data_IF_736028021049
#
_entry.id   IF_736028021049
#
_cell.length_a   1.000
_cell.length_b   1.000
_cell.length_c   1.000
_cell.angle_alpha   90.00
_cell.angle_beta   90.00
_cell.angle_gamma   90.00
#
_symmetry.space_group_name_H-M   'P 1'
#
loop_
_entity.id
_entity.type
_entity.pdbx_description
1 polymer ?
#
# COMPACT_ATOMS: atom_id res chain seq x y z
N UNK A 1 8.75 -17.88 -1.11
CA UNK A 1 7.61 -17.42 -2.42
C UNK A 1 6.44 -18.12 -1.98
N UNK A 2 5.80 -17.47 -2.19
CA UNK A 2 3.89 -18.37 -2.29
C UNK A 2 4.11 -19.42 -2.61
N UNK A 3 3.30 -20.44 -2.49
CA UNK A 3 2.80 -21.84 -3.49
C UNK A 3 2.25 -21.32 -4.25
N UNK A 4 2.49 -22.20 -5.66
CA UNK A 4 1.87 -21.48 -7.00
C UNK A 4 0.37 -22.77 -6.97
N UNK A 5 0.08 -23.81 -6.06
CA UNK A 5 -1.07 -24.65 -5.98
C UNK A 5 -1.48 -24.98 -4.57
N UNK A 6 -2.41 -24.08 -3.92
CA UNK A 6 -2.82 -24.68 -2.92
C UNK A 6 -4.19 -24.33 -2.88
N UNK A 7 -4.98 -24.55 -1.34
CA UNK A 7 -6.44 -24.26 -0.98
C UNK A 7 -6.57 -22.91 -1.29
N UNK A 8 -7.89 -22.26 -1.63
CA UNK A 8 -7.82 -20.89 -2.08
C UNK A 8 -7.62 -19.95 -0.64
N UNK A 9 -8.26 -20.16 0.76
CA UNK A 9 -7.28 -19.63 1.95
C UNK A 9 -5.77 -20.08 2.00
N UNK A 10 -5.39 -20.62 2.07
CA UNK A 10 -3.78 -20.96 1.68
C UNK A 10 -2.87 -20.42 0.95
N UNK A 11 -4.07 -20.10 -0.34
CA UNK A 11 -3.30 -18.94 -1.51
C UNK A 11 -3.10 -17.87 -0.86
N UNK A 12 -4.61 -17.23 -1.08
CA UNK A 12 -4.49 -15.91 -0.50
C UNK A 12 -4.10 -15.67 0.85
N UNK A 13 -4.08 -16.09 1.81
CA UNK A 13 -2.89 -15.47 3.29
C UNK A 13 -1.49 -15.70 2.50
N UNK A 14 -0.96 -16.84 1.79
CA UNK A 14 0.10 -16.78 1.74
C UNK A 14 0.85 -15.69 0.57
N UNK A 15 -0.15 -15.57 -0.52
CA UNK A 15 0.30 -13.99 -0.81
C UNK A 15 0.34 -13.01 -0.40
N UNK A 16 -1.04 -12.37 0.30
CA UNK A 16 -1.14 -10.99 1.50
C UNK A 16 0.18 -10.80 1.93
N UNK A 17 0.92 -12.27 2.91
CA UNK A 17 2.21 -11.93 3.55
C UNK A 17 3.32 -12.05 2.60
N UNK A 18 3.19 -12.42 1.22
CA UNK A 18 4.34 -12.23 1.01
C UNK A 18 4.83 -11.03 0.26
N UNK A 19 3.65 -9.98 0.36
CA UNK A 19 3.38 -8.68 -0.58
C UNK A 19 3.62 -8.02 0.61
N UNK A 20 3.04 -8.10 1.68
CA UNK A 20 3.12 -6.98 3.17
C UNK A 20 5.24 -7.42 3.55
N UNK A 21 5.30 -8.26 3.92
CA UNK A 21 6.94 -8.63 3.71
C UNK A 21 7.62 -8.35 2.52
N UNK A 22 7.08 -8.36 1.59
CA UNK A 22 8.33 -7.46 0.08
C UNK A 22 8.55 -6.07 0.16
N UNK A 23 7.07 -5.28 0.79
CA UNK A 23 6.84 -4.20 0.63
C UNK A 23 7.65 -3.59 2.02
N UNK A 24 7.93 -4.33 3.47
CA UNK A 24 8.27 -3.92 4.50
C UNK A 24 9.99 -3.92 4.86
N UNK A 25 10.25 -4.96 3.25
CA UNK A 25 11.65 -5.18 3.44
C UNK A 25 12.10 -4.17 2.27
N UNK A 26 11.30 -3.36 1.15
CA UNK A 26 11.86 -2.77 0.33
C UNK A 26 11.99 -1.06 0.98
N UNK A 27 10.75 -0.93 2.35
CA UNK A 27 11.29 0.21 2.91
C UNK A 27 12.85 0.30 3.96
N UNK A 28 13.05 -0.97 4.21
CA UNK A 28 13.85 -1.08 5.24
C UNK A 28 15.45 -0.89 5.00
N UNK A 29 15.50 0.14 5.90
CA UNK A 29 17.01 1.17 6.25
C UNK A 29 17.03 2.25 5.81
N UNK A 30 15.89 2.55 5.05
CA UNK A 30 15.71 4.10 4.27
C UNK A 30 15.55 5.31 5.55
N UNK A 31 15.83 6.52 5.29
CA UNK A 31 15.20 7.18 5.88
C UNK A 31 14.15 7.85 5.81
N UNK A 32 13.27 8.74 6.49
CA UNK A 32 11.67 9.35 6.43
C UNK A 32 12.04 9.95 4.28
N UNK A 33 13.30 11.04 4.34
CA UNK A 33 13.18 11.84 3.39
C UNK A 33 13.35 10.64 2.55
N UNK A 34 14.24 9.73 2.62
CA UNK A 34 14.55 8.49 1.15
C UNK A 34 13.03 8.16 1.00
N UNK A 35 12.08 7.71 1.83
CA UNK A 35 10.45 7.14 1.84
C UNK A 35 9.77 7.95 0.90
N UNK A 36 9.58 9.51 1.01
CA UNK A 36 9.61 10.52 0.43
C UNK A 36 9.67 11.29 -0.78
N UNK A 37 10.81 10.79 -1.01
CA UNK A 37 11.43 10.95 -2.54
C UNK A 37 11.19 9.91 -3.71
N UNK A 38 10.34 10.65 -4.46
CA UNK A 38 9.99 10.00 -5.65
C UNK A 38 11.24 9.05 -6.73
N UNK A 39 10.53 7.75 -6.88
CA UNK A 39 11.32 6.53 -6.90
C UNK A 39 11.98 6.92 -8.41
N UNK A 40 11.81 7.32 -9.55
CA UNK A 40 12.05 7.00 -10.57
C UNK A 40 11.27 8.23 -11.49
N UNK A 41 12.44 9.46 -12.11
CA UNK A 41 11.83 10.49 -12.83
C UNK A 41 11.36 9.42 -14.17
N UNK A 42 10.14 10.27 -14.55
CA UNK A 42 9.29 10.88 -13.97
C UNK A 42 7.75 10.70 -13.40
N UNK A 43 8.04 9.60 -12.86
CA UNK A 43 7.05 9.35 -11.72
C UNK A 43 7.19 9.88 -10.41
N UNK A 44 6.09 10.33 -9.51
CA UNK A 44 5.70 10.82 -8.79
C UNK A 44 6.01 9.74 -7.65
N UNK A 45 5.87 8.64 -8.10
CA UNK A 45 5.56 7.22 -7.16
C UNK A 45 6.75 7.36 -5.65
N UNK A 46 6.32 7.35 -4.27
CA UNK A 46 6.71 7.29 -3.41
C UNK A 46 6.28 5.95 -2.80
N UNK A 47 7.79 5.58 -1.78
CA UNK A 47 7.68 4.49 -1.09
C UNK A 47 6.77 4.54 0.03
N UNK A 48 6.78 5.56 0.59
CA UNK A 48 5.86 6.03 1.71
C UNK A 48 4.36 6.31 1.10
N UNK A 49 4.13 6.44 0.28
CA UNK A 49 2.89 6.57 -0.94
C UNK A 49 1.82 5.25 -0.88
N UNK A 50 3.32 4.37 -1.66
CA UNK A 50 2.57 3.08 -1.70
C UNK A 50 2.64 2.45 -0.19
N UNK A 51 3.22 2.72 1.07
CA UNK A 51 3.00 1.86 1.84
C UNK A 51 1.40 2.95 2.25
N UNK A 52 1.06 3.74 2.24
CA UNK A 52 -0.13 4.33 2.89
C UNK A 52 -1.42 4.15 1.95
N UNK A 53 -0.65 3.98 0.33
CA UNK A 53 -2.00 3.13 -0.31
C UNK A 53 -2.33 2.09 -0.11
N UNK A 54 -1.53 0.84 0.03
CA UNK A 54 -1.48 -0.39 0.24
C UNK A 54 -2.56 -0.62 1.64
N UNK A 55 -2.15 0.31 2.94
CA UNK A 55 -2.75 0.42 4.09
C UNK A 55 -4.35 0.40 4.45
N UNK A 56 -4.82 1.55 2.98
CA UNK A 56 -6.39 1.78 2.70
C UNK A 56 -6.65 0.65 1.76
N UNK A 57 -5.95 0.44 0.84
CA UNK A 57 -6.86 -0.75 -0.23
C UNK A 57 -6.84 -2.15 1.04
N UNK A 58 -6.06 -2.58 1.92
CA UNK A 58 -6.49 -3.67 2.90
C UNK A 58 -7.32 -3.47 3.41
N UNK A 59 -7.31 -2.03 4.33
CA UNK A 59 -8.74 -1.51 4.93
C UNK A 59 -9.65 -1.41 4.37
N UNK A 60 -9.80 -1.19 3.51
CA UNK A 60 -11.20 -1.02 1.86
C UNK A 60 -12.03 -2.93 1.95
N UNK A 61 -10.40 -3.59 1.63
CA UNK A 61 -11.21 -4.86 1.25
C UNK A 61 -11.43 -5.83 2.53
N UNK A 62 -10.83 -5.73 3.86
CA UNK A 62 -11.03 -6.31 4.69
C UNK A 62 -12.22 -5.74 5.36
N UNK A 63 -12.44 -4.08 5.87
CA UNK A 63 -13.67 -4.11 6.37
C UNK A 63 -14.22 -3.44 5.80
N UNK A 64 -14.42 -2.95 4.63
CA UNK A 64 -15.64 -2.19 4.31
C UNK A 64 -16.25 -3.59 3.30
N UNK A 65 -15.62 -4.06 2.69
CA UNK A 65 -16.47 -5.14 1.46
C UNK A 65 -16.52 -6.37 2.46
N UNK A 66 -15.44 -7.05 3.18
CA UNK A 66 -15.56 -8.10 3.49
C UNK A 66 -16.25 -7.82 4.87
N UNK A 67 -16.39 -7.36 5.85
CA UNK A 67 -17.05 -7.65 7.12
C UNK A 67 -18.61 -6.28 7.26
N UNK A 68 -18.29 -5.43 6.13
CA UNK A 68 -19.58 -4.20 5.70
C UNK A 68 -19.25 -3.04 7.05
N UNK A 69 -18.11 -2.60 7.50
CA UNK A 69 -17.99 -1.99 8.70
C UNK A 69 -17.74 -0.43 7.92
N UNK A 70 -18.77 0.44 8.69
CA UNK A 70 -18.03 1.64 8.09
C UNK A 70 -16.74 2.59 9.10
N UNK A 71 -15.64 1.79 8.05
CA UNK A 71 -14.69 2.11 8.52
C UNK A 71 -13.56 3.35 7.44
N UNK A 72 -13.78 4.28 8.09
CA UNK A 72 -13.14 5.56 7.62
C UNK A 72 -12.08 5.58 7.33
N UNK A 73 -11.05 6.42 6.53
CA UNK A 73 -9.84 6.12 5.81
C UNK A 73 -9.03 6.51 7.08
N UNK A 74 -8.15 6.06 7.03
CA UNK A 74 -6.36 6.13 8.65
C UNK A 74 -5.79 7.14 7.90
N UNK A 75 -5.30 8.05 6.50
CA UNK A 75 -5.25 8.78 6.21
C UNK A 75 -5.70 9.75 6.00
N UNK A 76 -5.52 10.93 6.40
CA UNK A 76 -6.11 12.41 6.12
C UNK A 76 -6.80 12.86 4.91
N UNK A 77 -7.79 14.04 4.36
CA UNK A 77 -8.08 14.35 3.41
C UNK A 77 -6.24 14.95 2.75
N UNK A 78 -6.61 14.53 1.40
CA UNK A 78 -5.02 14.86 0.76
C UNK A 78 -4.72 15.88 0.24
N UNK A 79 -3.66 16.23 1.50
CA UNK A 79 -3.10 17.67 1.45
C UNK A 79 -3.24 18.28 -0.30
N UNK A 80 -3.54 19.61 -0.51
CA UNK A 80 -3.75 20.15 -1.81
C UNK A 80 -2.48 20.30 -2.24
N UNK A 81 -1.12 20.23 -1.21
CA UNK A 81 0.26 21.21 -1.61
C UNK A 81 1.19 20.13 -1.20
N UNK A 82 0.33 18.55 -0.54
CA UNK A 82 1.25 17.75 -0.11
C UNK A 82 1.62 16.93 -1.06
N UNK A 83 2.81 16.04 -1.33
CA UNK A 83 3.15 15.10 -2.19
C UNK A 83 2.31 13.56 -1.66
N UNK A 84 1.07 13.46 -2.44
CA UNK A 84 0.24 12.05 -1.80
C UNK A 84 1.24 10.64 -3.01
N UNK A 85 2.43 10.64 -2.88
CA UNK A 85 3.18 9.20 -2.89
C UNK A 85 2.91 8.93 -4.11
N UNK A 86 2.45 9.82 -5.55
CA UNK A 86 2.33 9.03 -6.59
C UNK A 86 0.79 8.65 -7.27
N UNK A 87 -0.05 8.58 -6.49
CA UNK A 87 -1.16 7.70 -6.95
C UNK A 87 -2.45 8.80 -7.57
N UNK A 88 -1.98 9.64 -7.80
CA UNK A 88 -2.95 10.66 -8.29
C UNK A 88 -3.46 10.54 -9.80
N UNK A 89 -4.58 9.90 -9.96
CA UNK A 89 -5.58 10.12 -11.41
C UNK A 89 -5.41 11.54 -12.14
N UNK A 90 -4.62 11.53 -13.31
CA UNK A 90 -4.87 12.82 -13.71
C UNK A 90 -6.48 12.92 -13.73
N UNK A 91 -6.64 13.80 -14.20
CA UNK A 91 -8.31 14.39 -14.52
C UNK A 91 -8.25 14.23 -16.39
#
# INVERSE_FOLDING_TARGET
MPPMNADERTTLESWLEFYRATLALKCQGLSDEQLRSASVPPSALTLQGLVQHAAEVERNWFRRVLTGEDAPPIFGPRDPNGHDGGFEVPA
#
